data_IF_183275056550
#
_entry.id   IF_183275056550
#
_cell.length_a   1.000
_cell.length_b   1.000
_cell.length_c   1.000
_cell.angle_alpha   90.00
_cell.angle_beta   90.00
_cell.angle_gamma   90.00
#
_symmetry.space_group_name_H-M   'P 1'
#
loop_
_entity.id
_entity.type
_entity.pdbx_description
1 polymer ?
#
# COMPACT_ATOMS: atom_id res chain seq x y z
N UNK A 1 5.16 -3.92 -0.54
CA UNK A 1 5.09 -3.23 0.16
C UNK A 1 3.49 -2.09 -0.01
N UNK A 2 2.73 -2.06 1.05
CA UNK A 2 1.36 -1.23 0.71
C UNK A 2 1.41 -0.09 0.52
N UNK A 3 1.13 0.57 -0.75
CA UNK A 3 1.48 2.31 -1.14
C UNK A 3 0.10 2.23 -0.48
N UNK A 4 -0.20 3.34 0.42
CA UNK A 4 -2.43 3.75 0.53
C UNK A 4 -1.59 5.25 0.35
N UNK A 5 -2.39 5.99 -0.60
CA UNK A 5 -2.19 7.25 -1.32
C UNK A 5 -3.97 7.61 -1.58
N UNK A 6 -4.47 8.64 -1.49
CA UNK A 6 -5.88 9.22 -1.63
C UNK A 6 -6.47 8.75 -0.36
N UNK A 7 -5.95 9.44 0.29
CA UNK A 7 -6.31 9.74 2.43
C UNK A 7 -5.69 10.21 2.85
N UNK A 8 -6.11 11.35 3.24
CA UNK A 8 -5.16 12.47 4.28
C UNK A 8 -4.72 11.86 5.45
N UNK A 9 -3.30 12.23 5.89
CA UNK A 9 -2.72 11.62 6.70
C UNK A 9 -3.40 11.36 8.21
N UNK A 10 -4.85 11.90 8.53
CA UNK A 10 -5.46 11.83 9.90
C UNK A 10 -6.29 10.76 9.67
N UNK A 11 -6.29 10.10 8.51
CA UNK A 11 -7.56 8.85 8.14
C UNK A 11 -6.63 7.71 7.72
N UNK A 12 -4.84 7.62 7.87
CA UNK A 12 -4.28 6.64 7.53
C UNK A 12 -4.56 5.09 8.78
N UNK A 13 -4.46 5.72 9.63
CA UNK A 13 -4.99 4.82 10.74
C UNK A 13 -6.45 3.92 10.43
N UNK A 14 -7.11 4.56 9.83
CA UNK A 14 -8.19 3.91 9.85
C UNK A 14 -8.64 2.97 8.86
N UNK A 15 -8.08 3.23 8.05
CA UNK A 15 -7.71 2.73 6.73
C UNK A 15 -6.30 1.60 6.40
N UNK A 16 -5.29 1.85 7.73
CA UNK A 16 -4.50 0.61 7.51
C UNK A 16 -4.69 -0.26 8.28
N UNK A 17 -4.63 -1.45 7.91
CA UNK A 17 -4.42 -2.74 9.13
C UNK A 17 -3.35 -3.67 8.58
N UNK A 18 -2.62 -4.00 10.10
CA UNK A 18 -1.36 -4.85 9.34
C UNK A 18 -2.19 -6.30 9.27
N UNK A 19 -1.58 -6.88 7.88
CA UNK A 19 -2.07 -7.76 6.77
C UNK A 19 -1.91 -9.40 7.83
N UNK A 20 -0.89 -9.36 8.89
CA UNK A 20 -0.47 -10.42 9.80
C UNK A 20 -1.41 -10.50 11.21
N UNK A 21 -1.34 -9.81 11.90
CA UNK A 21 -1.95 -9.45 13.46
C UNK A 21 -3.40 -8.76 13.23
N UNK A 22 -3.88 -7.89 12.33
CA UNK A 22 -5.17 -7.05 11.90
C UNK A 22 -5.53 -6.16 12.86
N UNK A 23 -3.85 -5.46 13.73
CA UNK A 23 -3.97 -4.46 14.52
C UNK A 23 -4.04 -3.21 13.86
N UNK A 24 -4.81 -2.28 14.40
CA UNK A 24 -4.64 -0.86 13.96
C UNK A 24 -3.59 0.15 14.25
N UNK A 25 -3.21 -0.27 15.46
CA UNK A 25 -2.30 -0.03 16.26
C UNK A 25 -0.82 0.16 15.44
N UNK A 26 -0.49 1.17 14.84
CA UNK A 26 0.79 1.35 14.55
C UNK A 26 1.69 2.12 15.20
N UNK A 27 2.97 1.85 15.45
CA UNK A 27 3.95 2.55 15.98
C UNK A 27 5.14 2.68 14.36
N UNK A 28 4.48 4.22 13.79
CA UNK A 28 4.61 5.09 12.55
C UNK A 28 6.15 6.40 13.06
N UNK A 29 6.94 6.25 12.33
CA UNK A 29 7.30 7.27 12.31
C UNK A 29 6.75 8.17 10.94
N UNK A 30 6.92 9.35 11.32
CA UNK A 30 6.44 10.22 10.35
C UNK A 30 7.50 11.14 9.30
N UNK A 31 7.71 10.67 8.38
CA UNK A 31 8.87 11.16 7.79
C UNK A 31 8.49 12.39 6.59
N UNK A 32 8.75 13.45 7.12
CA UNK A 32 8.14 15.11 6.42
C UNK A 32 9.90 14.71 5.32
N UNK A 33 9.29 14.36 3.86
CA UNK A 33 10.60 15.17 3.32
C UNK A 33 11.10 15.95 3.09
N UNK A 34 12.79 16.63 3.36
CA UNK A 34 13.02 18.21 2.47
C UNK A 34 12.64 18.34 0.85
N UNK A 35 12.61 19.61 0.74
CA UNK A 35 12.81 20.14 -0.57
C UNK A 35 13.21 19.59 -1.00
N UNK A 36 14.58 19.05 -1.08
CA UNK A 36 15.29 18.63 -1.70
C UNK A 36 15.32 16.92 -2.00
N UNK A 37 14.73 16.39 -0.75
CA UNK A 37 14.47 15.27 -0.99
C UNK A 37 12.66 14.92 -1.65
N UNK A 38 12.32 15.66 -1.74
CA UNK A 38 10.41 15.77 -2.34
C UNK A 38 10.89 15.94 -3.82
N UNK A 39 11.77 16.62 -4.55
CA UNK A 39 11.96 17.03 -5.92
C UNK A 39 12.17 15.29 -6.51
N UNK A 40 13.40 14.29 -5.68
CA UNK A 40 13.52 12.98 -5.87
C UNK A 40 12.47 11.89 -5.65
N UNK A 41 11.71 12.43 -5.43
CA UNK A 41 10.28 11.21 -4.95
C UNK A 41 9.57 10.79 -6.46
N UNK A 42 9.75 10.05 -6.93
CA UNK A 42 9.08 9.62 -7.94
C UNK A 42 8.36 8.74 -7.66
N UNK A 43 7.04 9.62 -7.70
CA UNK A 43 5.63 8.94 -7.48
C UNK A 43 5.00 8.59 -8.99
N UNK A 44 4.53 7.85 -9.13
CA UNK A 44 4.43 6.77 -10.30
C UNK A 44 2.43 7.15 -10.83
N UNK A 45 1.89 7.47 -11.54
CA UNK A 45 0.93 8.20 -11.79
C UNK A 45 -0.17 6.83 -11.85
N UNK A 46 -1.05 6.34 -11.65
CA UNK A 46 -2.45 5.70 -11.58
C UNK A 46 -2.94 6.09 -12.69
N UNK A 47 -2.50 5.04 -13.61
CA UNK A 47 -3.15 5.49 -14.91
C UNK A 47 -4.67 4.64 -15.11
N UNK A 48 -4.90 3.35 -14.52
CA UNK A 48 -6.38 2.75 -14.20
C UNK A 48 -5.95 1.72 -13.59
N UNK A 49 -7.17 0.47 -13.14
CA UNK A 49 -7.28 -0.12 -12.62
C UNK A 49 -7.37 -1.29 -13.20
N UNK A 50 -7.11 -2.76 -13.70
CA UNK A 50 -7.10 -3.66 -14.97
C UNK A 50 -7.33 -5.04 -13.58
N UNK A 51 -8.41 -5.72 -13.92
CA UNK A 51 -8.71 -7.08 -13.81
C UNK A 51 -8.33 -8.49 -14.19
N UNK A 52 -6.99 -8.90 -13.95
CA UNK A 52 -6.37 -9.78 -14.56
C UNK A 52 -7.04 -11.45 -14.31
N UNK A 53 -7.49 -11.78 -15.11
CA UNK A 53 -8.03 -13.65 -15.19
C UNK A 53 -6.58 -14.26 -14.95
N UNK A 54 -5.96 -15.09 -13.72
CA UNK A 54 -4.74 -15.53 -13.67
C UNK A 54 -4.98 -17.40 -13.58
N UNK A 55 -4.57 -18.09 -14.55
CA UNK A 55 -4.98 -18.88 -14.42
C UNK A 55 -3.80 -20.02 -13.09
N UNK A 56 -4.99 -20.81 -12.12
CA UNK A 56 -4.46 -21.39 -10.68
C UNK A 56 -4.60 -23.18 -11.24
N UNK A 57 -3.68 -23.48 -11.69
CA UNK A 57 -3.65 -24.83 -11.80
C UNK A 57 -3.47 -25.78 -10.41
N UNK A 58 -3.89 -26.71 -9.93
CA UNK A 58 -3.57 -27.68 -8.76
C UNK A 58 -3.66 -29.39 -9.54
N UNK A 59 -2.38 -29.42 -8.57
CA UNK A 59 -2.63 -31.23 -9.14
C UNK A 59 -3.56 -32.17 -8.42
N UNK A 60 -4.19 -32.86 -9.29
CA UNK A 60 -4.93 -34.04 -8.31
C UNK A 60 -4.14 -35.28 -7.77
N UNK A 61 -4.66 -35.49 -6.78
CA UNK A 61 -3.60 -36.53 -5.86
C UNK A 61 -4.69 -37.72 -6.58
N UNK A 62 -4.45 -38.83 -7.34
CA UNK A 62 -5.11 -40.12 -7.64
C UNK A 62 -5.00 -40.78 -6.12
#
# INVERSE_FOLDING_TARGET
>A
LKLMGDIPFWDVERHMRCERCKRREFDVDILLPSAVQGVKIRVRRLVGVRMVRRVIWRDEKD
#
